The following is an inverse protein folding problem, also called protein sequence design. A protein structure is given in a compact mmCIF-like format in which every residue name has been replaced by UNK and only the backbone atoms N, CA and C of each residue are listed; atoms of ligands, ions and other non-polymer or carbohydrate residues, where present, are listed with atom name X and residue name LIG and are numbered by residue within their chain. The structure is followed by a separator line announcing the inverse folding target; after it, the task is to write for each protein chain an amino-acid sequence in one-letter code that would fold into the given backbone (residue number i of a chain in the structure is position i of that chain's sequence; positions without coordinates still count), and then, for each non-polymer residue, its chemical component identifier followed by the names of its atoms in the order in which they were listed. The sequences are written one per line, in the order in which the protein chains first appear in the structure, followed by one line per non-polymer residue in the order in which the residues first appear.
data_IF_607253922684
#
_entry.id   IF_607253922684
#
_cell.length_a   1.000
_cell.length_b   1.000
_cell.length_c   1.000
_cell.angle_alpha   90.00
_cell.angle_beta   90.00
_cell.angle_gamma   90.00
#
_symmetry.space_group_name_H-M   'P 1'
#
loop_
_entity.id
_entity.type
_entity.pdbx_description
1 polymer ?
#
# COMPACT_ATOMS: atom_id res chain seq x y z
N UNK A 1 4.85 -20.70 18.64
CA UNK A 1 4.90 -19.68 18.89
C UNK A 1 4.93 -18.89 17.25
N UNK A 2 3.69 -18.29 17.03
CA UNK A 2 3.80 -17.48 15.97
C UNK A 2 5.01 -16.48 15.82
N UNK A 3 5.17 -15.84 16.76
CA UNK A 3 5.85 -14.25 17.31
C UNK A 3 6.99 -14.61 17.96
N UNK A 4 7.99 -13.71 17.67
CA UNK A 4 8.88 -13.53 19.34
C UNK A 4 8.71 -11.67 19.64
N UNK A 5 8.58 -12.03 21.01
CA UNK A 5 8.78 -10.67 21.85
C UNK A 5 10.11 -9.82 22.23
N UNK A 6 10.60 -8.61 21.69
CA UNK A 6 11.46 -8.30 21.90
C UNK A 6 11.17 -6.69 22.94
N UNK A 7 12.32 -7.22 23.98
CA UNK A 7 11.87 -6.03 24.84
C UNK A 7 11.70 -4.84 24.49
N UNK A 8 10.94 -3.73 25.07
CA UNK A 8 10.95 -2.36 24.38
C UNK A 8 10.52 -0.88 25.46
N UNK A 9 10.78 -0.28 25.44
CA UNK A 9 10.86 0.48 26.29
C UNK A 9 9.39 0.73 27.22
N UNK A 10 8.16 0.77 26.46
CA UNK A 10 7.07 0.73 27.65
C UNK A 10 6.02 -0.16 26.57
N UNK A 11 6.01 -0.63 25.95
CA UNK A 11 5.15 -2.07 25.48
C UNK A 11 6.53 -2.80 24.83
N UNK A 12 6.31 -4.54 24.87
CA UNK A 12 6.48 -5.16 23.99
C UNK A 12 6.77 -5.61 22.41
N UNK A 13 7.65 -5.48 21.56
CA UNK A 13 7.81 -5.24 20.38
C UNK A 13 7.32 -6.63 19.78
N UNK A 14 5.99 -6.95 19.69
CA UNK A 14 5.76 -8.58 19.46
C UNK A 14 6.41 -8.71 17.64
N UNK A 15 7.06 -9.27 17.40
CA UNK A 15 7.76 -9.35 15.95
C UNK A 15 7.65 -10.86 15.14
N UNK A 16 6.88 -10.62 13.98
CA UNK A 16 6.66 -12.15 13.15
C UNK A 16 7.65 -12.05 12.52
N UNK A 17 8.16 -11.43 12.17
CA UNK A 17 9.68 -11.09 11.73
C UNK A 17 11.02 -11.79 12.38
N UNK A 18 11.89 -12.93 12.00
CA UNK A 18 12.75 -13.08 13.00
C UNK A 18 13.72 -11.61 13.70
N UNK A 19 13.93 -11.51 14.39
CA UNK A 19 14.93 -9.95 14.73
C UNK A 19 16.16 -10.10 14.81
N UNK A 20 16.88 -11.56 14.12
CA UNK A 20 18.01 -11.46 13.72
C UNK A 20 18.52 -11.07 12.28
N UNK A 21 17.39 -11.06 11.47
CA UNK A 21 17.07 -10.90 9.95
C UNK A 21 16.92 -9.36 9.72
N UNK A 22 16.41 -8.24 10.99
CA UNK A 22 16.15 -7.34 10.71
C UNK A 22 17.15 -6.12 11.01
N UNK A 23 17.58 -5.50 10.31
CA UNK A 23 18.63 -4.74 9.89
C UNK A 23 18.42 -3.52 11.48
N UNK A 24 19.87 -3.62 11.89
CA UNK A 24 20.04 -2.39 13.06
C UNK A 24 19.26 -0.99 13.30
N UNK A 25 19.35 -0.47 11.90
CA UNK A 25 18.68 0.71 12.05
C UNK A 25 16.98 0.54 11.65
N UNK A 26 16.49 -0.75 11.29
CA UNK A 26 14.87 -0.71 11.86
C UNK A 26 14.70 -1.23 13.00
N UNK A 27 16.05 -1.99 13.39
CA UNK A 27 15.17 -2.13 15.36
C UNK A 27 15.45 -1.12 16.06
N UNK A 28 16.45 -0.17 15.29
CA UNK A 28 16.55 0.71 16.76
C UNK A 28 15.44 1.94 16.33
N UNK A 29 14.62 1.79 15.36
CA UNK A 29 13.45 2.63 14.83
C UNK A 29 12.06 1.68 15.48
N UNK A 30 12.07 0.94 15.78
CA UNK A 30 11.26 0.10 16.52
C UNK A 30 11.33 0.52 18.39
N UNK A 31 12.80 0.31 18.80
CA UNK A 31 12.67 0.94 20.38
C UNK A 31 12.39 2.53 20.11
N UNK A 32 12.83 2.87 19.53
CA UNK A 32 12.37 4.44 19.27
C UNK A 32 10.76 4.69 19.68
N UNK A 33 9.85 3.98 18.81
CA UNK A 33 8.55 3.94 18.80
C UNK A 33 8.13 3.42 20.30
N UNK A 34 8.70 2.43 20.98
CA UNK A 34 8.27 1.95 21.76
C UNK A 34 8.80 2.91 22.86
N UNK A 35 9.48 3.83 22.79
CA UNK A 35 9.19 4.76 23.55
C UNK A 35 8.04 6.32 23.89
N UNK A 36 6.83 5.65 22.67
CA UNK A 36 5.95 7.00 22.65
C UNK A 36 5.32 7.17 24.28
N UNK A 37 4.70 7.60 24.73
CA UNK A 37 4.04 8.28 26.03
C UNK A 37 2.76 7.28 25.34
N UNK A 38 1.99 7.86 24.41
CA UNK A 38 0.61 7.09 24.06
C UNK A 38 0.51 5.81 23.23
N UNK A 39 1.59 4.97 23.31
CA UNK A 39 1.41 3.71 22.88
C UNK A 39 1.09 2.61 23.39
N UNK A 40 0.38 1.61 22.85
CA UNK A 40 -0.42 0.45 23.71
C UNK A 40 0.03 -0.64 23.31
N UNK A 41 0.57 -0.49 22.12
CA UNK A 41 0.77 -1.76 21.16
C UNK A 41 1.95 -1.71 20.61
N UNK A 42 2.78 -2.75 20.30
CA UNK A 42 3.86 -2.56 18.54
C UNK A 42 3.60 -3.95 17.90
N UNK A 43 2.76 -4.17 16.92
CA UNK A 43 3.27 -4.95 16.01
C UNK A 43 3.89 -5.01 14.63
N UNK A 44 5.36 -6.16 14.81
CA UNK A 44 5.97 -6.11 13.70
C UNK A 44 5.83 -7.64 12.51
N UNK A 45 5.44 -7.17 11.26
CA UNK A 45 5.41 -7.70 10.16
C UNK A 45 7.18 -8.25 9.31
N UNK A 46 5.96 -9.35 9.14
CA UNK A 46 7.10 -9.98 8.10
C UNK A 46 8.54 -9.65 7.53
N UNK A 47 7.79 -8.84 6.79
CA UNK A 47 8.27 -7.62 5.57
C UNK A 47 9.06 -6.60 5.93
N UNK A 48 9.11 -6.36 7.54
CA UNK A 48 9.51 -5.22 8.11
C UNK A 48 10.93 -4.93 7.81
N UNK A 49 10.94 -3.42 7.12
CA UNK A 49 12.77 -2.82 6.64
C UNK A 49 12.43 -1.17 7.15
N UNK A 50 14.07 -0.68 7.27
CA UNK A 50 13.97 0.29 7.52
C UNK A 50 13.06 1.69 6.79
N UNK A 51 12.51 2.48 7.29
CA UNK A 51 11.22 3.56 6.68
C UNK A 51 11.57 4.97 7.41
N UNK A 52 11.37 5.81 6.71
CA UNK A 52 10.96 7.24 7.33
C UNK A 52 10.36 7.20 8.64
N UNK A 53 10.71 7.94 9.39
CA UNK A 53 10.08 8.14 11.04
C UNK A 53 9.74 6.25 11.65
N UNK A 54 9.06 5.85 10.84
CA UNK A 54 8.88 4.55 11.52
C UNK A 54 8.87 3.27 10.51
N UNK A 55 10.14 2.48 10.66
CA UNK A 55 10.05 1.06 9.77
C UNK A 55 8.31 0.62 9.22
N UNK A 56 8.47 0.14 7.71
CA UNK A 56 7.42 -0.15 6.83
C UNK A 56 7.61 -1.58 7.39
N UNK A 57 6.08 -2.06 7.94
CA UNK A 57 5.36 -3.56 8.32
C UNK A 57 5.40 -3.14 9.53
N UNK A 58 5.63 -1.74 10.19
CA UNK A 58 4.66 -1.96 11.56
C UNK A 58 3.61 -1.53 11.78
N UNK A 59 2.77 -2.11 12.97
CA UNK A 59 1.42 -1.55 13.43
C UNK A 59 1.46 -1.11 14.53
N UNK A 60 1.06 0.22 14.87
CA UNK A 60 1.49 0.70 15.88
C UNK A 60 0.27 1.37 16.43
N UNK A 61 -0.43 0.84 17.81
CA UNK A 61 -1.61 1.02 18.82
C UNK A 61 -1.19 2.66 19.64
N UNK A 62 -2.21 3.41 19.29
CA UNK A 62 -1.87 4.70 20.57
C UNK A 62 -3.37 5.31 20.69
N UNK A 63 -3.64 5.53 22.08
CA UNK A 63 -4.35 6.00 22.76
C UNK A 63 -4.47 7.81 22.48
N UNK A 64 -5.42 8.03 22.16
CA UNK A 64 -5.57 9.79 21.78
C UNK A 64 -4.33 10.21 21.08
N UNK A 65 -3.54 9.60 20.34
CA UNK A 65 -2.74 10.44 19.79
C UNK A 65 -2.14 9.45 18.33
N UNK A 66 -1.65 10.30 16.85
CA UNK A 66 -0.91 9.84 16.14
C UNK A 66 -0.18 10.69 15.78
N UNK A 67 0.80 9.70 15.38
CA UNK A 67 2.51 9.78 14.37
C UNK A 67 2.01 10.08 12.73
N UNK A 68 2.30 11.27 12.44
CA UNK A 68 1.69 11.31 10.88
C UNK A 68 3.36 10.74 10.23
N UNK A 69 4.20 10.40 10.74
CA UNK A 69 5.59 10.38 9.95
C UNK A 69 5.18 8.55 9.86
N UNK A 70 4.45 7.88 10.78
CA UNK A 70 4.53 6.78 11.14
C UNK A 70 2.93 6.27 10.01
N UNK A 71 2.54 7.09 9.37
CA UNK A 71 1.50 6.78 8.64
C UNK A 71 2.09 6.17 7.20
N UNK A 72 3.40 7.49 6.86
CA UNK A 72 4.17 6.94 5.96
C UNK A 72 3.32 8.39 4.59
N UNK A 73 4.55 9.25 3.51
CA UNK A 73 3.81 9.82 2.92
C UNK A 73 2.90 9.47 1.96
N UNK A 74 2.78 8.23 1.37
CA UNK A 74 1.99 7.89 0.63
C UNK A 74 0.20 7.38 2.00
N UNK A 75 -0.11 8.13 2.38
CA UNK A 75 -1.23 8.51 2.20
C UNK A 75 -2.27 7.39 2.19
N UNK A 76 -2.79 6.09 2.44
CA UNK A 76 -3.96 5.31 1.79
C UNK A 76 -3.30 4.63 0.39
N UNK A 77 -1.86 4.35 0.66
CA UNK A 77 -1.24 3.52 -0.30
C UNK A 77 -2.27 1.90 0.15
N UNK A 78 -2.71 1.52 -0.66
CA UNK A 78 -2.83 -0.10 -0.63
C UNK A 78 -3.01 -0.79 -2.31
N UNK A 79 -4.28 -2.04 -2.08
CA UNK A 79 -3.75 -2.88 -3.57
C UNK A 79 -5.66 -2.85 -3.68
N UNK A 80 -5.94 -3.19 -5.21
CA UNK A 80 -6.78 -3.76 -5.56
C UNK A 80 -6.78 -4.98 -6.17
N UNK A 81 -7.35 -5.80 -6.12
CA UNK A 81 -7.41 -6.64 -7.23
C UNK A 81 -8.76 -7.59 -7.46
N UNK A 82 -9.12 -8.11 -8.37
CA UNK A 82 -10.67 -8.46 -8.90
C UNK A 82 -10.29 -10.06 -10.17
N UNK A 83 -10.87 -11.11 -9.29
CA UNK A 83 -11.02 -12.83 -10.48
C UNK A 83 -11.93 -12.26 -11.68
N UNK A 84 -11.22 -12.71 -12.91
CA UNK A 84 -12.04 -12.45 -14.03
C UNK A 84 -13.10 -13.73 -14.35
N UNK A 85 -13.60 -14.38 -15.35
CA UNK A 85 -14.03 -15.07 -15.80
C UNK A 85 -13.15 -15.97 -16.90
N UNK A 86 -12.06 -15.04 -17.36
CA UNK A 86 -11.32 -15.34 -18.29
C UNK A 86 -9.73 -16.16 -17.53
N UNK A 87 -9.56 -17.13 -18.71
CA UNK A 87 -8.57 -18.69 -18.30
C UNK A 87 -7.20 -18.41 -19.28
N UNK A 88 -6.02 -18.79 -18.96
CA UNK A 88 -4.96 -19.34 -19.25
C UNK A 88 -5.09 -18.96 -21.51
N UNK A 89 -6.39 -19.95 -21.48
CA UNK A 89 -6.81 -20.31 -22.73
C UNK A 89 -7.33 -19.43 -23.83
N UNK A 90 -7.72 -17.83 -23.18
CA UNK A 90 -8.57 -17.04 -23.31
C UNK A 90 -6.93 -15.91 -23.93
N UNK A 91 -6.04 -16.26 -23.91
CA UNK A 91 -4.95 -15.26 -24.00
C UNK A 91 -4.26 -15.27 -24.93
N UNK A 92 -3.82 -14.38 -25.76
CA UNK A 92 -3.00 -14.40 -26.93
C UNK A 92 -1.16 -14.58 -26.88
N UNK A 93 -0.52 -15.08 -27.32
CA UNK A 93 0.51 -15.66 -26.98
C UNK A 93 1.90 -14.46 -26.81
N UNK A 94 1.21 -13.34 -27.50
CA UNK A 94 2.14 -12.30 -27.14
C UNK A 94 0.95 -10.99 -26.48
N UNK A 95 1.31 -10.41 -24.75
CA UNK A 95 0.54 -9.73 -24.37
C UNK A 95 0.98 -8.14 -24.43
N UNK A 96 1.89 -7.87 -25.10
CA UNK A 96 2.43 -6.43 -25.56
C UNK A 96 1.70 -5.36 -25.74
N UNK A 97 1.15 -5.73 -26.53
CA UNK A 97 -0.41 -4.97 -26.65
C UNK A 97 -1.10 -4.63 -25.82
N UNK A 98 -1.66 -5.75 -24.80
CA UNK A 98 -2.46 -5.25 -23.48
C UNK A 98 -1.62 -4.47 -22.78
N UNK A 99 -0.39 -4.80 -22.27
CA UNK A 99 0.23 -3.73 -21.78
C UNK A 99 0.40 -1.87 -22.42
N UNK A 100 0.67 -1.95 -23.69
CA UNK A 100 0.35 -0.60 -23.93
C UNK A 100 -0.92 -0.18 -23.85
N UNK A 101 -1.78 -1.02 -23.95
CA UNK A 101 -3.72 -0.40 -24.25
C UNK A 101 -3.81 0.04 -22.36
N UNK A 102 -2.89 -1.00 -21.45
CA UNK A 102 -3.09 -0.27 -20.23
C UNK A 102 -2.37 0.98 -19.83
N UNK A 103 -1.07 1.00 -20.32
CA UNK A 103 -0.70 2.26 -20.22
C UNK A 103 -1.12 3.76 -21.19
N UNK A 104 -1.90 3.24 -21.88
CA UNK A 104 -2.42 4.65 -22.09
C UNK A 104 -3.86 4.72 -21.91
N UNK A 105 -4.03 3.87 -21.03
CA UNK A 105 -5.82 4.25 -20.49
C UNK A 105 -5.49 4.66 -18.91
N UNK A 106 -3.89 4.38 -18.14
CA UNK A 106 -3.95 4.60 -17.03
C UNK A 106 -2.24 5.16 -17.07
N UNK A 107 -2.84 6.92 -17.25
CA UNK A 107 -1.56 7.31 -16.72
C UNK A 107 -0.04 7.02 -16.36
N UNK A 108 1.45 6.86 -16.19
CA UNK A 108 1.94 6.06 -14.91
C UNK A 108 3.26 7.40 -14.60
N UNK A 109 3.61 7.17 -13.68
CA UNK A 109 4.97 7.51 -13.08
C UNK A 109 4.70 8.77 -12.64
N UNK A 110 4.33 10.24 -13.29
CA UNK A 110 4.41 11.74 -13.05
C UNK A 110 2.88 12.26 -13.88
N UNK A 111 2.49 11.40 -14.98
CA UNK A 111 1.84 11.68 -15.79
C UNK A 111 0.67 11.79 -14.87
N UNK A 112 -0.52 12.48 -16.08
CA UNK A 112 -1.70 12.51 -15.16
C UNK A 112 -2.69 12.65 -16.88
N UNK A 113 -4.23 12.48 -16.23
CA UNK A 113 -5.09 12.44 -17.72
C UNK A 113 -4.81 13.75 -17.65
N UNK A 114 -5.18 14.06 -19.50
CA UNK A 114 -5.08 15.46 -20.27
C UNK A 114 -6.66 16.08 -19.21
N UNK A 115 -7.76 15.49 -18.85
CA UNK A 115 -9.22 15.87 -18.46
C UNK A 115 -9.10 14.92 -17.04
N UNK A 116 -10.10 15.76 -16.42
CA UNK A 116 -10.50 14.88 -15.03
C UNK A 116 -11.63 13.58 -15.69
N UNK A 117 -11.37 12.07 -14.90
CA UNK A 117 -11.76 11.28 -15.58
C UNK A 117 -13.71 11.39 -14.55
N UNK A 118 -14.19 11.29 -15.80
CA UNK A 118 -15.84 11.52 -15.87
C UNK A 118 -16.02 9.77 -14.91
N UNK A 119 -16.37 9.70 -13.43
CA UNK A 119 -16.58 8.48 -12.69
C UNK A 119 -18.18 7.74 -13.41
N UNK A 120 -18.72 9.49 -13.57
CA UNK A 120 -20.35 8.86 -14.66
C UNK A 120 -20.32 7.78 -15.87
N UNK A 121 -18.78 8.22 -16.40
CA UNK A 121 -18.83 7.55 -18.00
C UNK A 121 -18.15 6.33 -17.50
N UNK A 122 -17.98 5.51 -16.11
CA UNK A 122 -17.09 4.36 -16.65
C UNK A 122 -18.19 3.21 -15.65
N UNK A 123 -18.29 2.22 -16.69
CA UNK A 123 -19.45 1.05 -16.78
C UNK A 123 -18.79 0.28 -14.95
N UNK A 124 -20.48 0.69 -14.66
CA UNK A 124 -20.71 -0.04 -12.81
C UNK A 124 -19.65 0.78 -11.81
N UNK A 125 -18.91 1.94 -12.76
CA UNK A 125 -18.59 2.38 -11.42
C UNK A 125 -19.41 3.43 -10.25
N UNK A 126 -19.74 3.32 -9.05
CA UNK A 126 -20.31 3.67 -8.02
C UNK A 126 -20.56 5.68 -7.99
N UNK A 127 -21.32 6.09 -8.30
CA UNK A 127 -21.09 7.57 -8.52
C UNK A 127 -21.19 8.30 -6.78
N UNK A 128 -22.09 7.32 -6.41
CA UNK A 128 -22.73 7.97 -4.74
C UNK A 128 -21.86 8.25 -4.04
N UNK A 129 -21.03 9.57 -3.78
CA UNK A 129 -20.46 10.43 -2.59
C UNK A 129 -19.34 10.93 -3.01
N UNK A 130 -19.27 10.39 -4.36
CA UNK A 130 -18.50 11.24 -5.42
C UNK A 130 -18.26 12.84 -5.48
N UNK A 131 -19.74 13.51 -5.47
CA UNK A 131 -19.49 14.92 -4.91
C UNK A 131 -19.48 15.33 -3.93
N UNK A 132 -20.04 14.71 -2.49
CA UNK A 132 -19.40 14.88 -1.41
C UNK A 132 -18.12 14.82 -0.84
N UNK A 133 -17.43 13.59 -1.99
CA UNK A 133 -15.66 13.32 -1.74
C UNK A 133 -15.39 14.85 -2.02
N UNK A 134 -15.74 15.33 -3.30
CA UNK A 134 -15.06 16.81 -3.82
C UNK A 134 -15.20 17.80 -2.69
N UNK A 135 -16.20 18.08 -2.08
CA UNK A 135 -16.87 18.63 -1.82
C UNK A 135 -15.55 19.57 -0.06
N UNK A 136 -15.65 18.35 -0.10
CA UNK A 136 -14.70 18.16 1.12
C UNK A 136 -13.49 18.77 1.23
N UNK A 137 -12.97 18.96 -0.10
CA UNK A 137 -11.67 19.45 -0.53
C UNK A 137 -11.72 20.92 -0.44
N UNK A 138 -12.56 21.51 0.05
CA UNK A 138 -12.82 22.61 0.66
C UNK A 138 -12.37 22.76 1.88
N UNK A 139 -12.54 21.66 2.81
CA UNK A 139 -11.72 21.65 4.14
C UNK A 139 -10.30 20.78 4.23
N UNK A 140 -9.71 21.20 3.55
CA UNK A 140 -7.85 20.37 3.71
C UNK A 140 -7.00 21.55 4.26
N UNK A 141 -5.63 21.21 4.40
CA UNK A 141 -5.36 22.49 4.85
C UNK A 141 -5.10 23.55 3.73
N UNK A 142 -5.02 24.42 3.97
CA UNK A 142 -5.28 25.82 3.34
C UNK A 142 -3.70 25.37 2.25
N UNK A 143 -2.23 25.41 2.68
CA UNK A 143 -1.36 25.03 2.19
C UNK A 143 -1.12 24.19 1.34
N UNK A 144 -2.12 23.39 0.97
CA UNK A 144 -1.94 22.33 -0.29
C UNK A 144 -3.22 22.47 -1.11
N UNK A 145 -4.14 23.60 -0.78
CA UNK A 145 -5.35 23.74 -1.80
C UNK A 145 -4.86 24.18 -3.46
N UNK A 146 -4.10 24.44 -3.58
CA UNK A 146 -3.29 25.22 -5.15
C UNK A 146 -3.50 24.02 -5.49
N UNK A 147 -3.19 22.84 -5.04
CA UNK A 147 -2.55 21.43 -5.81
C UNK A 147 -4.12 21.02 -6.30
N UNK A 148 -5.33 21.39 -6.51
CA UNK A 148 -6.30 21.11 -6.87
C UNK A 148 -6.66 19.94 -8.10
N UNK A 149 -6.63 21.10 -9.43
CA UNK A 149 -6.35 20.72 -10.62
C UNK A 149 -5.53 19.27 -10.78
N UNK A 150 -4.30 19.89 -10.28
CA UNK A 150 -3.45 18.51 -9.93
C UNK A 150 -3.92 17.16 -9.63
N UNK A 151 -4.95 17.39 -8.51
CA UNK A 151 -5.32 15.94 -7.91
C UNK A 151 -6.21 15.78 -8.64
N UNK A 152 -7.08 16.79 -9.23
CA UNK A 152 -8.35 15.92 -10.19
C UNK A 152 -7.90 15.22 -11.21
N UNK A 153 -6.60 15.67 -12.43
CA UNK A 153 -5.96 15.04 -13.09
C UNK A 153 -5.06 13.74 -12.58
N UNK A 154 -4.97 13.90 -11.89
CA UNK A 154 -4.06 12.51 -11.20
C UNK A 154 -4.96 11.79 -10.41
N UNK A 155 -6.47 11.81 -10.66
CA UNK A 155 -7.36 10.72 -9.81
C UNK A 155 -7.27 9.87 -11.15
N UNK A 156 -7.23 8.48 -10.51
CA UNK A 156 -7.50 7.08 -11.57
C UNK A 156 -5.61 7.08 -12.76
N UNK A 157 -4.67 7.38 -11.66
CA UNK A 157 -3.54 7.42 -12.33
C UNK A 157 -2.62 6.81 -11.04
N UNK A 158 -1.33 5.78 -11.95
CA UNK A 158 -0.56 5.00 -11.19
C UNK A 158 0.55 5.18 -10.33
N UNK A 159 1.44 6.14 -10.69
CA UNK A 159 2.06 7.00 -9.93
C UNK A 159 3.72 6.24 -10.32
N UNK A 160 4.41 5.99 -9.36
CA UNK A 160 6.17 5.35 -9.76
C UNK A 160 6.48 4.73 -8.72
N UNK A 161 7.69 4.29 -8.38
CA UNK A 161 8.46 3.62 -7.55
C UNK A 161 7.34 1.90 -7.34
N UNK A 162 7.43 1.59 -6.49
CA UNK A 162 6.49 0.17 -6.43
C UNK A 162 5.01 0.26 -6.75
N UNK A 163 4.29 0.96 -7.08
CA UNK A 163 3.32 0.99 -8.15
C UNK A 163 3.33 0.63 -9.04
N UNK A 164 2.20 -0.47 -9.18
CA UNK A 164 2.20 -1.27 -10.89
C UNK A 164 0.92 -1.49 -10.73
N UNK A 165 0.38 -1.99 -11.87
CA UNK A 165 -0.67 -2.70 -12.69
C UNK A 165 -0.24 -4.11 -13.66
N UNK A 166 -0.96 -5.04 -12.33
CA UNK A 166 -0.81 -6.60 -13.16
C UNK A 166 -1.75 -7.33 -13.45
N UNK A 167 -1.34 -8.22 -14.45
CA UNK A 167 -2.46 -9.21 -15.29
C UNK A 167 -1.90 -10.46 -15.07
N UNK A 168 -3.04 -11.58 -14.12
CA UNK A 168 -2.03 -12.30 -13.43
C UNK A 168 -2.85 -13.70 -13.97
N UNK A 169 -2.05 -14.83 -13.73
CA UNK A 169 -2.85 -15.98 -13.70
C UNK A 169 -2.33 -16.87 -12.32
N UNK A 170 -3.73 -17.22 -11.46
CA UNK A 170 -3.78 -17.94 -10.82
C UNK A 170 -3.08 -19.63 -10.90
N UNK A 171 -2.96 -20.67 -9.71
CA UNK A 171 -2.87 -21.73 -9.81
C UNK A 171 -3.82 -22.95 -10.78
N UNK A 172 -4.69 -22.50 -11.10
CA UNK A 172 -6.11 -22.57 -11.45
C UNK A 172 -6.22 -22.07 -13.20
N UNK A 173 -5.08 -21.41 -13.39
CA UNK A 173 -5.19 -20.77 -14.96
C UNK A 173 -6.36 -19.53 -14.73
N UNK A 174 -7.17 -19.42 -14.12
CA UNK A 174 -7.64 -18.31 -13.94
C UNK A 174 -7.76 -16.63 -14.19
N UNK A 175 -7.52 -15.54 -14.63
CA UNK A 175 -6.92 -14.57 -14.67
C UNK A 175 -7.40 -13.48 -13.75
N UNK A 176 -6.60 -12.67 -12.75
CA UNK A 176 -6.64 -11.57 -12.23
C UNK A 176 -6.09 -10.65 -12.90
N UNK A 177 -7.02 -9.71 -12.21
CA UNK A 177 -6.03 -7.99 -12.60
C UNK A 177 -6.29 -7.14 -10.70
N UNK A 178 -4.80 -7.07 -10.67
CA UNK A 178 -3.87 -6.41 -9.28
C UNK A 178 -3.38 -5.54 -10.14
N UNK A 179 -3.53 -4.35 -8.88
CA UNK A 179 -3.34 -2.77 -8.96
C UNK A 179 -2.72 -2.59 -7.52
N UNK A 180 -1.67 -1.32 -7.53
CA UNK A 180 -0.99 -0.83 -6.30
C UNK A 180 -1.02 0.41 -6.42
N UNK A 181 -1.90 1.42 -5.99
CA UNK A 181 -1.18 2.46 -6.11
C UNK A 181 -1.91 3.53 -4.68
N UNK A 182 -1.45 4.86 -4.56
CA UNK A 182 -1.96 5.51 -3.16
C UNK A 182 -2.79 7.03 -3.43
N UNK A 183 -2.49 7.88 -2.53
CA UNK A 183 -2.87 9.24 -2.60
C UNK A 183 -2.20 10.38 -3.70
N UNK A 184 -1.71 9.82 -4.26
CA UNK A 184 -0.35 10.28 -5.44
C UNK A 184 0.11 11.86 -4.74
N UNK A 185 0.47 12.92 -5.07
CA UNK A 185 1.03 13.92 -4.70
C UNK A 185 0.56 14.69 -3.90
N UNK A 186 -1.34 14.62 -3.77
CA UNK A 186 -2.04 15.67 -3.02
C UNK A 186 -1.57 15.09 -1.21
N UNK A 187 -1.57 13.35 -1.28
CA UNK A 187 -1.56 13.12 0.04
C UNK A 187 -0.32 13.31 0.75
N UNK A 188 0.72 13.04 -0.32
CA UNK A 188 2.09 13.49 -0.19
C UNK A 188 2.13 15.13 0.49
N UNK A 189 1.92 15.79 -0.46
CA UNK A 189 2.16 17.08 0.40
C UNK A 189 1.12 17.30 1.79
N UNK A 190 -0.33 16.87 1.92
CA UNK A 190 -0.49 16.68 3.04
C UNK A 190 0.36 15.94 4.48
N UNK A 191 0.25 14.99 4.14
CA UNK A 191 1.73 14.43 4.91
C UNK A 191 2.72 15.14 5.28
N UNK A 192 3.46 15.67 4.26
CA UNK A 192 5.15 16.51 4.89
C UNK A 192 4.31 18.12 5.69
N UNK A 193 3.38 18.79 4.71
CA UNK A 193 2.86 19.65 5.56
C UNK A 193 2.33 19.23 7.57
N UNK A 194 1.61 18.20 7.91
CA UNK A 194 1.09 17.68 8.90
C UNK A 194 2.57 17.45 9.67
N UNK A 195 3.40 16.97 9.13
CA UNK A 195 4.68 15.81 9.75
C UNK A 195 5.48 17.65 10.07
N UNK A 196 5.38 18.32 9.35
CA UNK A 196 6.19 19.54 9.95
C UNK A 196 5.76 20.34 11.04
N UNK A 197 4.09 20.74 10.97
CA UNK A 197 3.24 21.20 12.57
C UNK A 197 3.71 20.19 13.56
N UNK A 198 3.71 18.65 13.31
CA UNK A 198 3.25 18.07 14.79
C UNK A 198 5.10 18.36 15.31
N UNK A 199 6.16 18.42 14.02
CA UNK A 199 7.65 18.15 14.70
C UNK A 199 7.77 19.76 15.94
N UNK A 200 6.74 20.92 15.16
CA UNK A 200 6.79 22.06 15.95
C UNK A 200 6.12 22.25 17.11
N UNK A 201 5.12 21.00 17.89
CA UNK A 201 4.57 21.60 18.75
C UNK A 201 5.16 20.75 20.33
N UNK A 202 5.04 21.54 21.08
CA UNK A 202 5.73 21.67 22.38
C UNK A 202 6.31 20.46 23.23
N UNK A 203 5.12 20.08 22.98
CA UNK A 203 5.00 18.00 23.57
C UNK A 203 5.68 17.03 23.07
N UNK A 204 5.93 17.17 21.99
CA UNK A 204 7.19 16.70 21.16
C UNK A 204 8.39 16.79 21.18
N UNK A 205 9.41 18.07 22.03
CA UNK A 205 10.22 18.45 21.96
C UNK A 205 11.46 17.70 23.22
N UNK A 206 10.61 16.78 23.43
CA UNK A 206 11.95 15.81 24.36
C UNK A 206 12.01 14.46 23.47
N UNK A 207 11.08 14.03 22.22
CA UNK A 207 10.99 12.61 21.78
C UNK A 207 12.57 12.28 21.30
N UNK A 208 12.65 10.86 21.76
CA UNK A 208 14.16 10.32 21.47
C UNK A 208 14.48 10.46 19.95
N UNK A 209 13.29 10.57 18.73
CA UNK A 209 13.10 11.15 17.67
C UNK A 209 12.09 12.11 16.70
N UNK A 210 12.41 12.84 16.75
CA UNK A 210 11.88 14.14 16.10
C UNK A 210 10.92 13.41 14.91
N UNK A 211 11.39 12.60 13.80
CA UNK A 211 10.11 12.27 13.09
C UNK A 211 8.89 11.19 13.59
N UNK A 212 9.18 10.54 14.85
CA UNK A 212 8.06 10.73 16.08
C UNK A 212 6.90 11.63 16.70
N UNK A 213 7.01 12.61 15.97
CA UNK A 213 6.36 13.80 16.36
C UNK A 213 5.00 13.57 16.46
N UNK A 214 3.53 13.47 17.35
CA UNK A 214 2.42 13.03 17.17
C UNK A 214 1.63 14.27 17.76
N UNK A 215 0.13 14.11 16.90
CA UNK A 215 -0.81 15.14 17.41
C UNK A 215 -1.49 14.61 18.44
N UNK A 216 -1.73 14.75 19.38
CA UNK A 216 -2.96 14.56 20.72
C UNK A 216 -4.36 15.02 20.31
N UNK A 217 -5.08 13.74 20.87
CA UNK A 217 -6.87 14.10 20.77
C UNK A 217 -6.92 15.29 21.35
N UNK A 218 -8.16 15.80 21.31
CA UNK A 218 -8.82 17.00 21.76
C UNK A 218 -7.77 18.22 21.41
N UNK A 219 -7.15 18.31 20.38
CA UNK A 219 -6.27 19.93 20.62
C UNK A 219 -7.30 19.67 18.63
N UNK A 220 -7.20 21.21 18.12
CA UNK A 220 -7.51 21.79 16.40
C UNK A 220 -6.52 21.20 15.98
N UNK A 221 -5.12 20.89 16.48
CA UNK A 221 -4.34 20.53 15.18
C UNK A 221 -4.84 18.85 15.06
N UNK A 222 -5.05 18.05 15.66
CA UNK A 222 -5.33 16.40 15.37
C UNK A 222 -6.70 16.61 14.50
N UNK A 223 -7.75 17.61 15.19
CA UNK A 223 -9.08 17.83 14.50
C UNK A 223 -8.25 18.06 12.49
N UNK A 224 -7.63 19.18 12.68
CA UNK A 224 -7.26 19.46 10.95
C UNK A 224 -6.45 17.76 10.31
N UNK A 225 -5.76 17.50 11.19
CA UNK A 225 -4.69 16.15 10.47
C UNK A 225 -5.51 15.29 10.23
N UNK A 226 -6.71 14.57 11.34
CA UNK A 226 -7.26 13.49 11.16
C UNK A 226 -8.78 13.78 9.66
N UNK A 227 -8.96 15.43 9.49
CA UNK A 227 -9.57 15.67 8.21
C UNK A 227 -8.81 15.29 7.16
N UNK A 228 -7.81 15.76 6.93
CA UNK A 228 -6.63 15.66 5.67
C UNK A 228 -5.99 14.31 5.47
N UNK A 229 -5.73 13.77 6.68
CA UNK A 229 -5.84 12.27 6.66
C UNK A 229 -6.59 11.54 6.41
N UNK A 230 -7.78 11.47 6.65
CA UNK A 230 -9.06 10.49 6.26
C UNK A 230 -9.35 10.84 4.75
N UNK A 231 -9.43 11.92 4.46
CA UNK A 231 -9.34 12.55 3.11
C UNK A 231 -8.51 11.77 1.93
N UNK A 232 -7.33 11.94 2.28
CA UNK A 232 -6.44 11.69 1.42
C UNK A 232 -6.57 9.94 1.34
N UNK A 233 -6.67 9.46 2.29
CA UNK A 233 -7.28 8.05 2.39
C UNK A 233 -8.23 7.17 1.68
N UNK A 234 -9.37 8.18 1.20
CA UNK A 234 -11.09 8.20 0.69
C UNK A 234 -10.48 8.43 -1.07
N UNK A 235 -9.35 9.43 -0.92
CA UNK A 235 -8.63 10.06 -2.30
C UNK A 235 -7.80 8.72 -3.15
N UNK A 236 -6.80 7.67 -2.14
CA UNK A 236 -6.31 6.77 -2.54
C UNK A 236 -7.53 5.54 -3.23
N UNK A 237 -8.31 5.38 -2.14
CA UNK A 237 -8.93 4.33 -2.55
C UNK A 237 -10.61 4.78 -3.56
N UNK A 238 -11.13 5.93 -4.18
CA UNK A 238 -10.92 6.48 -5.53
C UNK A 238 -10.22 6.34 -6.56
N UNK A 239 -8.78 6.83 -6.24
CA UNK A 239 -7.97 6.22 -7.14
C UNK A 239 -7.75 5.18 -7.72
N UNK A 240 -7.52 4.63 -6.59
CA UNK A 240 -7.67 2.79 -7.08
C UNK A 240 -8.96 2.24 -8.40
N UNK A 241 -9.99 2.74 -7.15
CA UNK A 241 -11.49 2.00 -7.45
C UNK A 241 -11.22 2.63 -9.27
N UNK A 242 -10.78 4.02 -9.65
CA UNK A 242 -10.97 4.45 -10.95
C UNK A 242 -9.76 3.82 -11.59
N UNK A 243 -9.24 3.50 -11.30
CA UNK A 243 -7.72 2.81 -12.29
C UNK A 243 -8.31 1.22 -12.22
N UNK A 244 -9.53 0.37 -11.50
CA UNK A 244 -9.75 -1.12 -11.62
C UNK A 244 -10.60 -0.95 -12.78
N UNK A 245 -11.51 0.51 -12.82
CA UNK A 245 -12.79 0.64 -13.78
C UNK A 245 -11.63 0.70 -15.11
N UNK A 246 -11.03 1.65 -15.16
CA UNK A 246 -10.07 1.81 -16.46
C UNK A 246 -9.46 0.57 -16.87
N UNK A 247 -9.24 -0.38 -16.14
CA UNK A 247 -8.11 -1.28 -16.51
C UNK A 247 -9.71 -2.39 -16.69
N UNK A 248 -10.46 -2.55 -16.07
CA UNK A 248 -11.62 -3.33 -16.93
C UNK A 248 -11.82 -3.13 -18.34
N UNK A 249 -12.14 -1.91 -17.76
CA UNK A 249 -12.13 -1.13 -19.89
C UNK A 249 -11.59 -1.94 -20.74
N UNK A 250 -10.41 -1.98 -20.45
CA UNK A 250 -9.19 -2.48 -21.44
C UNK A 250 -9.36 -3.91 -21.70
N UNK A 251 -9.43 -4.34 -20.59
CA UNK A 251 -9.89 -6.02 -20.76
C UNK A 251 -11.12 -6.18 -21.64
N UNK A 252 -12.36 -5.83 -21.18
CA UNK A 252 -13.58 -5.80 -21.97
C UNK A 252 -13.04 -5.20 -23.57
N UNK A 253 -11.97 -4.53 -23.96
CA UNK A 253 -12.08 -4.11 -25.36
C UNK A 253 -11.15 -5.40 -25.69
N UNK A 254 -10.20 -5.83 -25.34
CA UNK A 254 -9.09 -6.70 -25.86
C UNK A 254 -9.81 -7.97 -26.14
N UNK A 255 -9.82 -8.46 -24.78
CA UNK A 255 -11.09 -9.59 -24.62
C UNK A 255 -11.96 -9.83 -25.55
N UNK A 256 -13.13 -8.87 -26.06
CA UNK A 256 -14.44 -8.77 -26.56
C UNK A 256 -15.40 -10.19 -26.68
N UNK A 257 -14.81 -10.94 -27.39
CA UNK A 257 -15.15 -12.48 -27.59
C UNK A 257 -15.40 -13.20 -27.00
N UNK A 258 -14.33 -13.41 -25.75
CA UNK A 258 -14.99 -14.11 -23.92
C UNK A 258 -15.87 -13.40 -23.42
N UNK A 259 -16.24 -12.14 -23.52
CA UNK A 259 -17.36 -11.23 -22.58
C UNK A 259 -16.72 -11.32 -21.25
N UNK A 260 -15.67 -10.92 -20.73
CA UNK A 260 -15.13 -10.85 -19.42
C UNK A 260 -16.25 -10.46 -18.27
N UNK A 261 -16.38 -11.37 -17.14
CA UNK A 261 -17.17 -11.08 -16.06
C UNK A 261 -16.29 -10.78 -14.98
N UNK A 262 -16.60 -9.61 -14.32
CA UNK A 262 -15.72 -9.30 -12.80
C UNK A 262 -16.08 -9.80 -11.58
N UNK A 263 -15.56 -10.51 -10.97
CA UNK A 263 -15.81 -10.83 -9.59
C UNK A 263 -16.19 -9.85 -8.83
N UNK A 264 -16.16 -9.73 -7.44
CA UNK A 264 -16.24 -9.14 -6.34
C UNK A 264 -14.54 -8.44 -6.34
N UNK A 265 -14.61 -7.11 -6.28
CA UNK A 265 -12.98 -6.58 -5.84
C UNK A 265 -13.00 -6.23 -4.50
N UNK A 266 -11.31 -6.96 -4.73
CA UNK A 266 -11.08 -6.95 -3.14
C UNK A 266 -9.87 -5.88 -3.09
N UNK A 267 -9.93 -4.69 -1.83
CA UNK A 267 -9.67 -3.66 -1.87
C UNK A 267 -9.08 -3.06 -0.73
N UNK A 268 -7.65 -2.97 -0.29
CA UNK A 268 -7.11 -2.99 1.24
C UNK A 268 -5.80 -1.46 1.25
N UNK A 269 -6.13 -1.02 2.38
CA UNK A 269 -4.79 0.17 2.53
C UNK A 269 -3.83 -0.59 3.10
N UNK A 270 -2.65 -0.29 3.48
CA UNK A 270 -1.34 -0.42 3.78
C UNK A 270 -0.63 0.49 4.19
N UNK A 271 -0.87 2.00 4.09
CA UNK A 271 -0.54 2.71 4.63
C UNK A 271 -1.67 4.03 5.17
N UNK A 272 -1.66 3.66 6.45
CA UNK A 272 -3.31 4.77 7.12
C UNK A 272 -3.53 4.14 8.72
N UNK A 273 -4.73 4.83 9.21
CA UNK A 273 -5.30 5.18 10.67
C UNK A 273 -6.48 5.01 10.09
N UNK A 274 -6.46 3.85 11.46
CA UNK A 274 -8.33 3.30 11.67
C UNK A 274 -8.42 3.55 13.07
N UNK A 275 -9.53 3.86 13.49
CA UNK A 275 -10.22 3.60 14.85
C UNK A 275 -10.52 2.41 15.85
N UNK A 276 -9.69 1.73 16.22
CA UNK A 276 -10.10 0.12 16.37
C UNK A 276 -10.63 -0.30 17.89
N UNK A 277 -11.13 -0.81 18.48
CA UNK A 277 -10.93 -1.28 19.71
C UNK A 277 -10.79 -2.65 20.20
N UNK A 278 -9.30 -2.41 21.22
CA UNK A 278 -8.72 -3.63 21.77
C UNK A 278 -8.89 -3.56 23.11
N UNK A 279 -8.90 -4.72 24.00
CA UNK A 279 -9.09 -4.67 25.44
C UNK A 279 -9.65 -3.77 26.03
N UNK A 280 -10.87 -3.58 25.15
CA UNK A 280 -11.91 -2.36 25.93
C UNK A 280 -11.48 -0.84 25.48
N UNK A 281 -9.78 -0.86 25.36
CA UNK A 281 -9.34 0.84 24.63
C UNK A 281 -9.95 1.48 23.29
N UNK A 282 -10.47 2.61 23.05
CA UNK A 282 -10.23 2.68 21.36
C UNK A 282 -8.80 3.45 21.26
N UNK A 283 -8.71 3.02 20.34
CA UNK A 283 -7.26 2.86 19.77
C UNK A 283 -7.03 3.47 18.43
N UNK A 284 -6.23 4.77 18.41
CA UNK A 284 -6.19 4.62 17.14
C UNK A 284 -4.58 3.59 16.35
N UNK A 285 -4.95 2.57 15.29
CA UNK A 285 -4.06 1.76 14.95
C UNK A 285 -3.24 2.61 13.48
N UNK A 286 -2.19 2.59 14.06
CA UNK A 286 -1.20 3.12 12.38
C UNK A 286 -0.79 1.67 12.13
N UNK A 287 -0.86 1.72 10.50
CA UNK A 287 -0.47 0.86 9.72
C UNK A 287 0.79 1.36 8.87
N UNK A 288 1.72 0.92 9.17
CA UNK A 288 2.78 1.50 8.17
C UNK A 288 3.39 0.30 7.11
N UNK A 289 2.83 -0.14 5.66
CA UNK A 289 3.17 -0.76 5.06
C UNK A 289 2.75 -2.55 6.04
N UNK A 290 1.71 -2.34 6.56
CA UNK A 290 0.65 -3.50 7.06
C UNK A 290 -0.83 -3.55 6.65
N UNK A 291 -1.80 -4.59 6.30
CA UNK A 291 -2.88 -4.65 5.70
C UNK A 291 -3.89 -4.85 6.97
N UNK A 292 -5.31 -4.40 7.16
CA UNK A 292 -5.81 -4.94 7.72
C UNK A 292 -6.05 -6.74 7.70
N UNK A 293 -5.60 -7.62 8.54
CA UNK A 293 -6.56 -8.94 8.47
C UNK A 293 -7.13 -9.55 9.15
N UNK A 294 -8.56 -8.78 9.73
CA UNK A 294 -9.58 -9.28 10.76
C UNK A 294 -10.17 -10.20 10.10
N UNK A 295 -10.68 -11.43 10.84
CA UNK A 295 -11.13 -12.85 10.67
C UNK A 295 -12.28 -12.52 9.03
N UNK A 296 -11.79 -13.60 8.72
CA UNK A 296 -12.42 -13.56 7.40
C UNK A 296 -12.87 -12.47 6.02
N UNK A 297 -11.72 -11.35 6.44
CA UNK A 297 -11.34 -9.89 5.50
C UNK A 297 -10.22 -10.55 4.45
N UNK A 298 -10.63 -10.55 3.29
CA UNK A 298 -9.54 -10.51 2.32
C UNK A 298 -8.79 -9.09 2.35
N UNK A 299 -7.38 -10.11 1.72
CA UNK A 299 -6.14 -8.72 1.44
C UNK A 299 -5.49 -9.24 0.53
N UNK A 300 -4.48 -8.69 0.13
CA UNK A 300 -3.63 -8.98 -1.10
C UNK A 300 -1.91 -8.88 -0.39
N UNK A 301 -1.53 -9.73 -0.45
CA UNK A 301 0.35 -9.53 -0.81
C UNK A 301 0.54 -9.65 -1.63
N UNK A 302 1.40 -8.63 -2.33
CA UNK A 302 2.35 -8.73 -3.76
C UNK A 302 4.04 -9.16 -3.03
N UNK A 303 3.86 -9.99 -3.88
CA UNK A 303 5.26 -9.73 -4.09
C UNK A 303 6.28 -8.81 -5.01
N UNK A 304 7.42 -9.55 -5.76
CA UNK A 304 7.96 -8.38 -6.46
C UNK A 304 7.90 -8.73 -8.48
N UNK A 305 8.07 -8.03 -9.16
CA UNK A 305 8.08 -7.84 -10.43
C UNK A 305 8.25 -9.54 -11.17
N UNK A 306 8.53 -10.36 -10.42
CA UNK A 306 8.74 -11.37 -11.00
C UNK A 306 8.48 -12.82 -10.34
N UNK A 307 8.23 -12.39 -9.07
CA UNK A 307 7.62 -13.88 -7.90
C UNK A 307 6.02 -13.47 -7.65
N UNK A 308 5.00 -14.45 -7.17
CA UNK A 308 4.10 -14.60 -7.11
C UNK A 308 3.94 -14.00 -5.82
N UNK A 309 2.07 -13.18 -5.98
CA UNK A 309 1.55 -12.34 -5.50
C UNK A 309 0.63 -13.23 -4.14
N UNK A 310 0.12 -12.76 -3.55
CA UNK A 310 -1.31 -14.15 -2.87
C UNK A 310 -2.35 -12.95 -2.63
N UNK A 311 -3.81 -13.85 -2.74
CA UNK A 311 -4.87 -13.19 -2.23
C UNK A 311 -5.13 -14.03 -0.71
N UNK A 312 -5.25 -13.05 0.19
CA UNK A 312 -5.45 -13.60 1.74
C UNK A 312 -6.56 -13.66 2.29
N UNK A 313 -7.05 -14.63 3.05
CA UNK A 313 -8.20 -14.03 4.13
C UNK A 313 -7.22 -14.13 5.46
N UNK A 314 -7.78 -12.79 6.52
CA UNK A 314 -7.54 -12.79 7.56
C UNK A 314 -7.95 -13.53 8.71
N UNK A 315 -7.61 -14.23 9.43
CA UNK A 315 -7.69 -14.74 10.82
C UNK A 315 -7.62 -14.00 11.67
N UNK A 316 -7.82 -12.65 12.27
CA UNK A 316 -8.46 -12.26 13.37
C UNK A 316 -7.07 -12.20 14.20
N UNK A 317 -6.14 -12.06 14.15
CA UNK A 317 -4.98 -12.26 15.44
C UNK A 317 -4.73 -11.19 16.12
N UNK A 318 -5.46 -11.13 17.11
CA UNK A 318 -5.89 -9.59 18.34
C UNK A 318 -3.90 -9.00 18.60
N UNK A 319 -3.36 -9.75 18.99
CA UNK A 319 -1.83 -10.07 19.08
C UNK A 319 -0.93 -9.18 18.16
N UNK A 320 -1.58 -9.32 16.63
CA UNK A 320 -1.03 -8.30 15.35
C UNK A 320 -2.13 -6.91 15.31
N UNK A 321 -2.93 -7.02 15.90
CA UNK A 321 -3.83 -6.17 16.17
C UNK A 321 -4.59 -5.97 14.54
N UNK A 322 -5.12 -7.39 14.46
CA UNK A 322 -5.63 -7.68 13.16
C UNK A 322 -5.05 -7.80 11.75
N UNK A 323 -3.27 -7.37 11.58
CA UNK A 323 -2.82 -7.32 10.67
C UNK A 323 -1.72 -8.62 10.55
N UNK A 324 -1.66 -8.10 8.57
CA UNK A 324 -1.19 -8.98 8.31
C UNK A 324 0.13 -7.95 7.34
N UNK A 325 1.76 -8.56 6.59
CA UNK A 325 2.81 -7.72 5.91
C UNK A 325 1.40 -7.36 4.62
N UNK A 326 2.20 -6.17 4.40
CA UNK A 326 1.57 -5.41 2.49
C UNK A 326 2.46 -6.00 1.79
N UNK A 327 3.25 -6.49 1.42
CA UNK A 327 3.84 -7.36 0.75
C UNK A 327 5.20 -8.08 0.79
N UNK A 328 5.54 -8.23 0.16
CA UNK A 328 7.68 -8.93 0.78
C UNK A 328 8.50 -8.39 1.03
N UNK A 329 8.64 -6.63 0.86
CA UNK A 329 9.07 -6.22 2.22
C UNK A 329 10.53 -6.15 1.05
N UNK A 330 11.41 -4.88 1.04
CA UNK A 330 13.03 -4.90 0.62
C UNK A 330 13.69 -5.28 1.77
N UNK A 331 14.75 -6.02 1.17
CA UNK A 331 15.71 -6.46 1.80
C UNK A 331 17.80 -4.70 1.60
N UNK A 332 17.16 -3.99 0.77
CA UNK A 332 17.99 -3.09 0.37
C UNK A 332 17.55 -1.77 -0.46
N UNK A 333 18.00 -0.68 0.06
CA UNK A 333 17.51 0.57 -0.31
C UNK A 333 17.41 0.79 -2.12
N UNK A 334 16.78 1.65 -2.60
CA UNK A 334 16.43 1.59 -4.44
C UNK A 334 17.60 1.47 -4.86
N UNK A 335 18.61 2.87 -4.14
CA UNK A 335 19.94 3.16 -4.51
C UNK A 335 20.90 1.94 -4.70
N UNK A 336 21.10 1.25 -3.46
CA UNK A 336 21.75 -0.07 -3.38
C UNK A 336 21.29 -1.28 -4.52
N UNK A 337 20.21 -1.23 -4.75
CA UNK A 337 19.57 -2.15 -6.32
C UNK A 337 19.87 -1.62 -7.16
N UNK A 338 19.61 -0.34 -7.19
CA UNK A 338 20.18 0.62 -8.70
C UNK A 338 21.84 0.05 -9.23
N UNK A 339 22.65 0.23 -8.23
CA UNK A 339 24.32 -0.09 -7.90
C UNK A 339 24.58 -1.45 -8.04
N UNK A 340 23.70 -2.82 -8.01
CA UNK A 340 24.19 -3.51 -7.67
C UNK A 340 24.12 -4.74 -9.12
N UNK A 341 22.39 -4.13 -9.49
CA UNK A 341 22.49 -5.09 -10.76
C UNK A 341 22.35 -4.10 -11.58
N UNK A 342 22.06 -4.92 -12.64
CA UNK A 342 21.95 -4.40 -14.52
C UNK A 342 20.55 -4.92 -15.22
N UNK A 343 20.25 -4.41 -16.28
CA UNK A 343 19.02 -4.96 -17.03
C UNK A 343 19.14 -5.99 -17.82
N UNK A 344 20.12 -6.63 -17.67
CA UNK A 344 20.79 -8.40 -17.92
C UNK A 344 19.78 -9.33 -16.59
N UNK A 345 19.97 -8.81 -15.52
CA UNK A 345 19.53 -9.60 -14.23
C UNK A 345 18.08 -9.48 -14.06
N UNK A 346 17.70 -8.10 -14.40
CA UNK A 346 16.37 -7.64 -14.37
C UNK A 346 15.51 -8.33 -15.68
N UNK A 347 16.01 -8.54 -17.03
CA UNK A 347 15.34 -9.65 -17.97
C UNK A 347 15.08 -11.13 -17.72
N UNK A 348 16.09 -11.65 -16.35
CA UNK A 348 16.98 -13.03 -16.16
C UNK A 348 15.39 -13.27 -15.12
N UNK A 349 15.13 -12.60 -14.00
CA UNK A 349 14.79 -12.38 -13.14
C UNK A 349 12.98 -12.01 -13.23
N UNK A 350 12.56 -11.78 -14.68
CA UNK A 350 11.44 -11.27 -14.90
C UNK A 350 10.90 -11.92 -16.42
N UNK A 351 12.14 -13.08 -16.17
CA UNK A 351 11.57 -14.10 -17.65
C UNK A 351 9.93 -14.50 -17.48
N UNK A 352 9.40 -14.36 -18.91
CA UNK A 352 8.00 -14.80 -18.52
C UNK A 352 7.01 -13.59 -18.25
N UNK A 353 7.78 -12.71 -17.96
CA UNK A 353 6.90 -11.32 -17.78
C UNK A 353 6.76 -10.48 -19.09
N UNK A 354 6.16 -9.97 -19.26
CA UNK A 354 5.45 -8.65 -20.41
C UNK A 354 5.98 -7.62 -19.36
N UNK A 355 6.92 -6.16 -19.61
CA UNK A 355 7.31 -5.39 -18.55
C UNK A 355 8.13 -4.66 -19.02
N UNK A 356 8.57 -3.62 -18.87
CA UNK A 356 9.77 -2.91 -18.86
C UNK A 356 10.83 -3.74 -18.22
N UNK A 357 12.33 -3.59 -19.06
CA UNK A 357 13.35 -4.11 -18.89
C UNK A 357 14.21 -2.93 -18.60
N UNK A 358 14.07 -2.02 -18.79
CA UNK A 358 15.12 -0.11 -18.75
C UNK A 358 15.27 -0.03 -17.08
N UNK A 359 16.36 0.78 -17.28
CA UNK A 359 17.57 0.88 -16.18
C UNK A 359 16.18 1.88 -14.82
N UNK A 360 14.84 2.42 -15.50
CA UNK A 360 14.17 3.37 -14.71
C UNK A 360 13.71 2.37 -13.94
N UNK A 361 13.69 1.01 -14.02
CA UNK A 361 12.91 0.06 -13.31
C UNK A 361 13.87 -0.60 -12.29
N UNK A 362 15.16 -1.19 -12.31
CA UNK A 362 16.53 -1.72 -11.67
C UNK A 362 15.83 -1.58 -10.49
N UNK A 363 15.53 -0.43 -9.77
CA UNK A 363 15.34 -0.85 -7.88
C UNK A 363 14.46 -1.24 -7.42
N UNK A 364 13.31 -1.84 -8.30
CA UNK A 364 12.30 -2.91 -8.24
C UNK A 364 12.16 -4.09 -8.82
N UNK A 365 13.90 -4.74 -9.03
CA UNK A 365 14.23 -5.94 -9.47
C UNK A 365 13.75 -7.00 -7.93
N UNK A 366 13.55 -7.76 -8.66
CA UNK A 366 13.09 -9.19 -7.68
C UNK A 366 14.10 -9.45 -6.16
N UNK A 367 15.06 -9.44 -6.79
CA UNK A 367 16.47 -9.61 -6.08
C UNK A 367 16.57 -8.60 -4.84
N UNK A 368 15.93 -7.62 -5.14
CA UNK A 368 15.63 -6.03 -4.00
C UNK A 368 14.58 -6.60 -2.75
N UNK A 369 13.78 -7.82 -3.14
CA UNK A 369 13.07 -7.95 -2.13
C UNK A 369 13.22 -8.96 -1.48
N UNK A 370 12.55 -9.07 -0.06
CA UNK A 370 12.73 -10.69 0.67
C UNK A 370 11.76 -11.04 -0.38
N UNK A 371 12.45 -13.05 -0.11
CA UNK A 371 11.51 -14.51 -0.57
C UNK A 371 10.07 -14.34 -0.42
N UNK A 372 8.66 -13.94 -0.86
CA UNK A 372 7.60 -13.89 -0.27
C UNK A 372 7.12 -14.97 0.04
N UNK A 373 7.53 -16.03 -0.49
CA UNK A 373 7.10 -17.34 0.80
C UNK A 373 7.85 -17.14 1.66
N UNK A 374 9.00 -16.67 2.23
CA UNK A 374 9.37 -16.77 3.69
C UNK A 374 8.49 -16.13 4.57
N UNK A 375 8.04 -15.14 3.84
CA UNK A 375 7.54 -13.61 4.49
C UNK A 375 6.16 -14.49 4.86
N UNK A 376 5.38 -15.27 3.97
CA UNK A 376 4.00 -16.12 4.01
C UNK A 376 3.46 -16.79 4.94
N UNK A 377 5.64 -17.50 5.05
CA UNK A 377 5.67 -18.46 6.21
C UNK A 377 5.41 -17.76 7.82
N UNK A 378 6.08 -17.08 7.35
CA UNK A 378 6.23 -16.45 9.00
C UNK A 378 4.65 -15.52 9.73
N UNK A 379 3.62 -15.28 9.23
CA UNK A 379 2.55 -15.19 9.48
C UNK A 379 1.30 -16.40 8.81
N UNK A 380 1.53 -17.50 9.01
CA UNK A 380 0.78 -18.51 8.75
C UNK A 380 -0.60 -18.34 9.69
N UNK A 381 0.05 -17.80 11.11
CA UNK A 381 -1.68 -17.47 12.26
C UNK A 381 -2.02 -16.00 11.87
N UNK A 382 -1.47 -15.17 10.58
CA UNK A 382 -1.80 -14.07 10.67
C UNK A 382 -3.20 -13.80 9.55
N UNK A 383 -3.10 -14.91 8.35
CA UNK A 383 -3.64 -14.71 7.15
C UNK A 383 -3.45 -16.49 6.68
N UNK A 384 -4.54 -17.01 6.10
CA UNK A 384 -4.85 -18.10 5.12
C UNK A 384 -4.69 -17.76 3.76
N UNK A 385 -4.24 -18.36 3.07
CA UNK A 385 -4.01 -18.02 1.18
C UNK A 385 -5.34 -18.58 0.49
N UNK A 386 -5.51 -17.88 -0.32
CA UNK A 386 -7.08 -18.16 -0.91
C UNK A 386 -6.71 -18.26 -2.53
N UNK A 387 -5.81 -17.92 -3.03
CA UNK A 387 -5.04 -17.85 -4.40
C UNK A 387 -3.25 -17.47 -4.28
N UNK A 388 -3.00 -18.55 -4.78
CA UNK A 388 -1.59 -17.88 -4.98
C UNK A 388 -1.32 -17.68 -6.81
N UNK A 389 -1.20 -15.84 -6.88
CA UNK A 389 -1.32 -15.42 -8.39
C UNK A 389 0.25 -15.23 -8.91
N UNK A 390 0.23 -14.72 -10.36
CA UNK A 390 1.96 -14.76 -11.20
C UNK A 390 1.38 -13.71 -11.88
N UNK A 391 1.89 -12.83 -12.22
CA UNK A 391 2.19 -11.49 -13.04
C UNK A 391 2.48 -12.26 -14.68
N UNK A 392 1.92 -12.02 -15.33
CA UNK A 392 2.15 -12.16 -16.84
C UNK A 392 2.44 -10.99 -18.14
N UNK A 393 2.28 -10.00 -17.43
CA UNK A 393 2.11 -8.61 -17.45
C UNK A 393 1.91 -7.34 -16.32
N UNK A 394 3.41 -6.80 -16.33
CA UNK A 394 3.66 -5.96 -15.50
C UNK A 394 4.01 -4.45 -15.99
N UNK A 395 2.77 -3.55 -15.55
CA UNK A 395 2.93 -2.27 -16.05
C UNK A 395 3.48 -1.34 -14.46
N UNK A 396 4.28 -0.72 -14.93
CA UNK A 396 5.38 0.01 -13.73
C UNK A 396 5.54 1.78 -14.58
N UNK A 397 5.46 2.14 -12.75
CA UNK A 397 5.65 4.00 -13.43
C UNK A 397 7.30 4.37 -13.42
#
# INVERSE_FOLDING_TARGET
MSYVEVPGAKVPIRMWADPASVEDGAMQQLRNVSTLPWIKGLAVMPDVHYGKGATVGSVIAMHGAVCPAAVGVDIGCGMSAVRTSLTANDLPGDLSRLRSKIEQAIPVGRGMHGDTVDPGKLHGFPTSGWDDFWSRFDGIAEAVKFRQERATKQMGTLGSGNHMIEFCLDEAGAVWLMLHSGSRNIGKELAEHHIGIAQRLAHNQGLVDRDLAVFISETPQMTGYRNDLYWAQEYAKYNRAIMMALFKEVVRKEFKKARPVFEREISCHHNYVAEERYEGMDLLVTRKGAIRAGSGEYGIIPGSMGTSSYIVKGLGNEKAFNSASHGAGRRMSRNAAKRRFTTRDLEEQTRGVECRKDSGVLDEIPAAYKPIEQVMEQQRDLVEVVAKIKQIVCVKG
#
